data_IF_907501137640
#
_entry.id   IF_907501137640
#
_cell.length_a   1.000
_cell.length_b   1.000
_cell.length_c   1.000
_cell.angle_alpha   90.00
_cell.angle_beta   90.00
_cell.angle_gamma   90.00
#
_symmetry.space_group_name_H-M   'P 1'
#
loop_
_entity.id
_entity.type
_entity.pdbx_description
1 polymer ?
#
# COMPACT_ATOMS: atom_id res chain seq x y z
N UNK A 1 -22.19 18.01 -28.98
CA UNK A 1 -21.37 18.66 -29.29
C UNK A 1 -20.24 17.45 -29.68
N UNK A 2 -19.81 17.86 -30.60
CA UNK A 2 -18.83 16.78 -31.57
C UNK A 2 -17.51 16.79 -31.21
N UNK A 3 -17.37 15.65 -30.73
CA UNK A 3 -15.53 15.65 -30.78
C UNK A 3 -15.03 15.22 -31.75
N UNK A 4 -13.93 16.49 -32.26
CA UNK A 4 -13.11 16.03 -33.26
C UNK A 4 -11.76 15.58 -33.08
N UNK A 5 -12.12 14.43 -32.94
CA UNK A 5 -10.19 13.81 -33.03
C UNK A 5 -9.41 13.82 -34.12
N UNK A 6 -8.76 14.44 -34.17
CA UNK A 6 -7.22 14.63 -35.49
C UNK A 6 -6.50 13.34 -35.45
N UNK A 7 -6.85 12.32 -35.89
CA UNK A 7 -6.10 11.48 -36.07
C UNK A 7 -4.89 11.88 -37.78
N UNK A 8 -3.80 12.79 -36.91
CA UNK A 8 -2.42 12.66 -38.20
C UNK A 8 -1.74 11.61 -38.55
N UNK A 9 -2.55 10.47 -39.33
CA UNK A 9 -2.18 9.77 -40.03
C UNK A 9 -0.86 10.27 -41.28
N UNK A 10 0.50 10.87 -40.86
CA UNK A 10 1.22 10.48 -41.57
C UNK A 10 1.67 9.71 -42.92
N UNK A 11 0.95 9.33 -43.53
CA UNK A 11 1.46 8.36 -44.42
C UNK A 11 2.20 8.93 -45.65
N UNK A 12 3.39 8.89 -45.51
CA UNK A 12 4.41 9.14 -46.68
C UNK A 12 4.39 8.08 -47.74
N UNK A 13 3.79 8.23 -48.49
CA UNK A 13 3.59 7.26 -50.05
C UNK A 13 5.00 8.88 -50.93
N UNK A 14 6.01 8.40 -51.19
CA UNK A 14 6.78 8.66 -51.93
C UNK A 14 6.27 8.27 -53.01
N UNK A 15 5.79 9.37 -54.34
CA UNK A 15 5.73 9.47 -55.71
C UNK A 15 6.46 8.75 -56.26
N UNK A 16 6.98 7.95 -56.59
CA UNK A 16 7.33 7.17 -58.01
C UNK A 16 6.46 6.47 -58.81
N UNK A 17 6.48 7.02 -60.02
CA UNK A 17 5.69 5.68 -61.02
C UNK A 17 6.39 4.88 -61.19
N UNK A 18 5.98 3.75 -60.52
CA UNK A 18 6.21 2.20 -60.44
C UNK A 18 5.53 1.69 -61.55
N UNK A 19 5.98 0.68 -62.27
CA UNK A 19 5.19 -0.06 -63.37
C UNK A 19 4.27 -0.53 -62.52
N UNK A 20 3.06 -1.35 -63.09
CA UNK A 20 2.14 -2.11 -62.50
C UNK A 20 2.57 -3.31 -61.88
N UNK A 21 3.29 -3.83 -61.08
CA UNK A 21 3.57 -5.18 -60.59
C UNK A 21 2.24 -5.49 -60.24
N UNK A 22 1.63 -7.01 -60.48
CA UNK A 22 0.66 -7.58 -59.73
C UNK A 22 0.63 -7.21 -58.47
N UNK A 23 -0.18 -7.07 -57.73
CA UNK A 23 -0.45 -6.47 -56.43
C UNK A 23 0.15 -7.75 -56.06
N UNK A 24 0.92 -7.77 -55.21
CA UNK A 24 1.77 -9.23 -54.48
C UNK A 24 0.26 -9.36 -53.16
N UNK A 25 -0.34 -10.79 -53.20
CA UNK A 25 -1.29 -10.82 -52.11
C UNK A 25 -0.62 -10.63 -50.69
N UNK A 26 -0.91 -9.46 -49.73
CA UNK A 26 -0.59 -9.70 -48.53
C UNK A 26 -1.49 -10.31 -47.50
N UNK A 27 -0.72 -11.58 -47.24
CA UNK A 27 -1.77 -12.64 -46.41
C UNK A 27 -1.87 -12.19 -45.09
N UNK A 28 -3.10 -12.60 -44.36
CA UNK A 28 -3.59 -11.94 -42.76
C UNK A 28 -2.70 -12.20 -41.95
N UNK A 29 -2.27 -13.44 -41.96
CA UNK A 29 -0.71 -13.83 -41.37
C UNK A 29 0.33 -12.32 -40.86
N UNK A 30 0.67 -11.82 -42.25
CA UNK A 30 1.68 -10.73 -42.31
C UNK A 30 1.16 -9.64 -41.16
N UNK A 31 -0.47 -9.23 -41.01
CA UNK A 31 -1.15 -8.42 -40.98
C UNK A 31 -1.09 -8.58 -39.10
N UNK A 32 -0.82 -9.26 -38.93
CA UNK A 32 -1.27 -10.23 -37.57
C UNK A 32 -0.05 -9.24 -36.46
N UNK A 33 -0.47 -8.90 -35.11
CA UNK A 33 0.98 -8.31 -34.37
C UNK A 33 1.52 -9.92 -33.91
N UNK A 34 2.82 -9.59 -34.46
CA UNK A 34 3.83 -11.08 -34.34
C UNK A 34 4.01 -10.23 -32.33
N UNK A 35 3.20 -11.59 -31.66
CA UNK A 35 3.64 -11.16 -30.27
C UNK A 35 4.78 -12.11 -30.07
N UNK A 36 5.80 -11.80 -29.92
CA UNK A 36 7.39 -12.56 -29.49
C UNK A 36 7.14 -12.56 -28.07
N UNK A 37 6.62 -12.57 -27.06
CA UNK A 37 6.34 -12.61 -25.77
C UNK A 37 5.24 -13.03 -25.50
N UNK A 38 4.86 -13.53 -23.98
CA UNK A 38 4.40 -14.72 -23.88
C UNK A 38 3.47 -14.01 -22.64
N UNK A 39 3.05 -12.90 -22.70
CA UNK A 39 2.32 -12.27 -22.06
C UNK A 39 0.80 -11.24 -22.77
N UNK A 40 0.71 -11.82 -23.78
CA UNK A 40 -0.75 -11.62 -24.25
C UNK A 40 -2.34 -11.96 -22.94
N UNK A 41 -2.73 -10.87 -22.46
CA UNK A 41 -4.01 -11.37 -21.89
C UNK A 41 -4.91 -12.12 -22.84
N UNK A 42 -5.93 -12.99 -22.03
CA UNK A 42 -6.52 -13.82 -22.43
C UNK A 42 -8.31 -13.18 -23.76
N UNK A 43 -8.36 -11.50 -22.91
CA UNK A 43 -9.43 -10.57 -23.71
C UNK A 43 -8.74 -10.04 -24.78
N UNK A 44 -7.77 -9.92 -25.58
CA UNK A 44 -7.32 -9.55 -26.25
C UNK A 44 -7.63 -10.60 -27.46
N UNK A 45 -8.65 -9.71 -28.49
CA UNK A 45 -8.70 -10.81 -29.50
C UNK A 45 -7.33 -11.22 -30.71
N UNK A 46 -6.72 -12.66 -30.50
CA UNK A 46 -5.42 -13.36 -31.04
C UNK A 46 -5.93 -13.75 -32.31
N UNK A 47 -6.96 -14.05 -32.61
CA UNK A 47 -7.62 -14.74 -33.91
C UNK A 47 -7.70 -13.63 -35.00
N UNK A 48 -8.08 -12.49 -34.29
CA UNK A 48 -8.51 -11.76 -35.34
C UNK A 48 -7.62 -10.62 -35.96
N UNK A 49 -7.64 -10.13 -37.23
CA UNK A 49 -6.95 -8.97 -38.00
C UNK A 49 -6.91 -7.51 -37.36
N UNK A 50 -6.54 -7.05 -36.79
CA UNK A 50 -7.00 -5.62 -35.92
C UNK A 50 -7.25 -4.70 -37.25
N UNK A 51 -8.60 -3.97 -37.71
CA UNK A 51 -8.80 -3.38 -38.68
C UNK A 51 -7.80 -2.34 -39.15
N UNK A 52 -7.18 -1.56 -38.14
CA UNK A 52 -5.78 -0.51 -38.09
C UNK A 52 -4.73 -0.92 -36.91
N UNK A 53 -3.73 -0.71 -37.62
CA UNK A 53 -2.10 -0.59 -36.63
C UNK A 53 -1.40 0.66 -36.87
N UNK A 54 -0.96 1.22 -35.70
CA UNK A 54 -0.39 2.39 -35.53
C UNK A 54 0.68 2.19 -35.14
N UNK A 55 1.94 2.64 -35.73
CA UNK A 55 3.38 2.90 -34.97
C UNK A 55 3.52 4.34 -34.10
N UNK A 56 3.44 4.15 -32.98
CA UNK A 56 3.80 6.00 -32.07
C UNK A 56 2.26 6.46 -31.87
N UNK A 57 1.54 5.83 -31.26
CA UNK A 57 0.78 6.14 -31.22
C UNK A 57 0.16 7.13 -29.75
N UNK A 58 -0.23 8.18 -29.95
CA UNK A 58 -0.54 8.97 -28.89
C UNK A 58 -1.91 9.38 -28.93
N UNK A 59 -2.37 9.90 -27.74
CA UNK A 59 -4.44 10.08 -27.52
C UNK A 59 -3.98 11.22 -26.39
N UNK A 60 -5.09 11.97 -26.59
CA UNK A 60 -5.48 12.82 -25.23
C UNK A 60 -7.09 12.76 -25.15
N UNK A 61 -7.30 12.81 -23.94
CA UNK A 61 -8.92 13.20 -23.71
C UNK A 61 -9.10 14.16 -22.70
N UNK A 62 -10.00 15.32 -23.46
CA UNK A 62 -10.21 16.05 -22.63
C UNK A 62 -11.74 16.46 -22.25
N UNK A 63 -12.72 17.30 -21.40
CA UNK A 63 -13.80 17.14 -21.62
C UNK A 63 -13.79 18.83 -20.86
N UNK A 64 -14.41 19.45 -21.58
CA UNK A 64 -15.13 21.09 -21.11
C UNK A 64 -13.12 21.61 -21.11
N UNK A 65 -12.77 21.75 -21.73
CA UNK A 65 -11.12 22.41 -21.73
C UNK A 65 -10.29 21.90 -20.54
N UNK A 66 -10.77 20.94 -19.71
CA UNK A 66 -9.75 20.05 -18.96
C UNK A 66 -9.58 18.64 -19.08
N UNK A 67 -7.63 18.88 -19.42
CA UNK A 67 -7.84 17.11 -19.42
C UNK A 67 -7.46 16.08 -18.46
N UNK A 68 -7.87 14.97 -18.63
CA UNK A 68 -8.51 13.70 -18.10
C UNK A 68 -7.66 12.80 -18.29
N UNK A 69 -6.86 12.51 -19.34
CA UNK A 69 -6.09 11.76 -19.33
C UNK A 69 -4.76 11.48 -20.89
N UNK A 70 -3.63 11.27 -20.96
CA UNK A 70 -2.77 11.26 -21.83
C UNK A 70 -2.43 9.45 -21.93
N UNK A 71 -2.02 9.61 -23.59
CA UNK A 71 -2.02 7.64 -23.27
C UNK A 71 -0.57 7.94 -24.69
N UNK A 72 0.45 7.57 -24.40
CA UNK A 72 1.20 7.30 -25.41
C UNK A 72 1.62 5.75 -25.26
N UNK A 73 1.95 5.01 -26.72
CA UNK A 73 2.46 3.85 -27.03
C UNK A 73 3.49 3.61 -27.95
N UNK A 74 3.89 2.22 -28.24
CA UNK A 74 4.83 2.44 -29.19
C UNK A 74 4.18 1.77 -30.38
N UNK A 75 2.98 0.74 -29.95
CA UNK A 75 2.00 0.56 -31.47
C UNK A 75 0.79 0.43 -30.17
N UNK A 76 -0.23 0.60 -31.45
CA UNK A 76 -1.92 0.25 -31.58
C UNK A 76 -2.48 -0.32 -32.27
N UNK A 77 -3.42 -1.16 -31.60
CA UNK A 77 -4.00 -1.97 -32.78
C UNK A 77 -5.60 -2.01 -32.95
N UNK A 78 -6.33 -1.32 -33.60
CA UNK A 78 -7.62 -0.64 -33.25
C UNK A 78 -8.89 -2.06 -33.54
N UNK A 79 -9.54 -2.38 -32.63
CA UNK A 79 -10.49 -3.34 -33.34
C UNK A 79 -12.37 -2.62 -32.93
N UNK A 80 -12.29 -2.20 -34.15
CA UNK A 80 -13.56 -1.27 -34.42
C UNK A 80 -15.08 -1.87 -33.70
N UNK A 81 -14.85 -3.11 -34.53
CA UNK A 81 -16.14 -4.25 -34.25
C UNK A 81 -16.37 -4.37 -32.69
N UNK A 82 -15.46 -4.30 -31.84
CA UNK A 82 -15.55 -4.75 -30.45
C UNK A 82 -14.94 -3.08 -29.24
N UNK A 83 -14.92 -1.80 -30.36
CA UNK A 83 -14.39 -1.04 -30.11
C UNK A 83 -13.56 -0.85 -29.16
N UNK A 84 -12.52 -1.09 -29.10
CA UNK A 84 -11.02 -1.41 -27.95
C UNK A 84 -10.01 -0.92 -29.32
N UNK A 85 -9.06 -0.02 -28.39
CA UNK A 85 -8.00 -0.22 -28.43
C UNK A 85 -6.92 -1.19 -27.89
N UNK A 86 -6.33 -1.93 -28.62
CA UNK A 86 -5.03 -2.58 -27.58
C UNK A 86 -3.45 -1.80 -28.08
N UNK A 87 -3.01 -1.52 -26.72
CA UNK A 87 -1.66 -0.37 -26.83
C UNK A 87 -0.49 -1.48 -26.32
N UNK A 88 0.36 -1.53 -26.97
CA UNK A 88 2.12 -1.90 -26.23
C UNK A 88 3.21 -1.38 -26.30
N UNK A 89 3.84 -1.31 -24.68
CA UNK A 89 4.94 -0.20 -24.28
C UNK A 89 4.43 0.80 -23.83
N UNK A 90 3.25 1.00 -23.04
CA UNK A 90 2.36 2.23 -22.99
C UNK A 90 2.77 2.78 -21.62
N UNK A 91 2.55 4.32 -21.71
CA UNK A 91 2.56 5.14 -20.83
C UNK A 91 1.47 6.21 -20.57
N UNK A 92 0.91 6.21 -19.27
CA UNK A 92 -0.31 6.90 -19.51
C UNK A 92 -0.27 7.71 -18.28
N UNK A 93 -0.46 9.14 -18.44
CA UNK A 93 -0.71 10.06 -17.29
C UNK A 93 -2.48 10.39 -17.13
N UNK A 94 -2.58 10.32 -15.97
CA UNK A 94 -4.13 10.30 -15.67
C UNK A 94 -4.58 11.43 -14.64
N UNK A 95 -5.27 12.60 -15.08
CA UNK A 95 -5.36 13.27 -14.25
C UNK A 95 -6.87 13.59 -13.83
N UNK A 96 -6.27 13.95 -12.24
CA UNK A 96 -7.51 13.84 -10.97
C UNK A 96 -8.27 15.34 -11.40
N UNK A 97 -9.40 15.96 -10.67
CA UNK A 97 -10.07 17.49 -10.71
C UNK A 97 -9.33 18.53 -10.35
N UNK A 98 -8.46 17.75 -9.81
CA UNK A 98 -7.40 19.50 -9.68
C UNK A 98 -5.68 19.14 -10.35
N UNK A 99 -6.47 18.61 -11.57
CA UNK A 99 -5.42 19.00 -12.41
C UNK A 99 -3.77 17.96 -12.10
N UNK A 100 -3.72 17.40 -10.95
CA UNK A 100 -2.72 16.06 -10.09
C UNK A 100 -2.64 15.13 -11.31
N UNK A 101 -1.06 14.21 -11.30
CA UNK A 101 -1.01 13.54 -12.63
C UNK A 101 -0.62 11.96 -11.37
N UNK A 102 -1.52 11.06 -11.80
CA UNK A 102 -0.92 9.72 -11.84
C UNK A 102 -0.37 9.19 -13.07
N UNK A 103 1.58 8.47 -13.01
CA UNK A 103 1.95 8.42 -13.83
C UNK A 103 1.69 7.27 -13.90
N UNK A 104 1.27 6.31 -15.31
CA UNK A 104 1.38 4.58 -15.38
C UNK A 104 2.12 4.41 -16.30
N UNK A 105 2.96 3.18 -16.15
CA UNK A 105 3.49 2.16 -17.03
C UNK A 105 2.86 1.27 -17.32
N UNK A 106 3.19 0.51 -18.25
CA UNK A 106 2.93 -0.94 -18.83
C UNK A 106 3.50 -1.78 -20.03
N UNK A 107 3.33 -2.86 -20.11
CA UNK A 107 4.19 -3.49 -21.54
C UNK A 107 2.58 -3.56 -22.04
N UNK A 108 1.48 -3.52 -21.64
CA UNK A 108 0.05 -3.52 -22.54
C UNK A 108 -0.85 -2.78 -22.10
N UNK A 109 -1.98 -2.43 -22.92
CA UNK A 109 -3.26 -1.78 -22.38
C UNK A 109 -4.04 -1.80 -23.22
N UNK A 110 -5.42 -2.29 -22.66
CA UNK A 110 -6.63 -1.99 -23.34
C UNK A 110 -7.66 -0.89 -23.34
N UNK A 111 -7.70 -0.33 -24.71
CA UNK A 111 -8.78 1.32 -23.81
C UNK A 111 -9.83 0.95 -25.02
N UNK A 112 -10.93 0.86 -24.04
CA UNK A 112 -12.60 0.83 -24.22
C UNK A 112 -12.71 2.10 -24.97
N UNK A 113 -13.43 2.24 -26.01
CA UNK A 113 -13.47 3.69 -26.41
C UNK A 113 -14.70 4.16 -25.95
N UNK A 114 -15.71 3.53 -25.53
CA UNK A 114 -17.18 3.86 -25.25
C UNK A 114 -16.64 3.95 -23.89
N UNK A 115 -16.31 3.21 -22.87
CA UNK A 115 -16.45 3.87 -21.23
C UNK A 115 -15.14 4.98 -21.01
N UNK A 116 -14.36 4.53 -22.44
CA UNK A 116 -13.08 5.30 -22.16
C UNK A 116 -12.39 4.85 -20.77
N UNK A 117 -12.71 4.12 -20.54
CA UNK A 117 -11.84 2.95 -19.45
C UNK A 117 -10.56 2.49 -19.77
N UNK A 118 -9.49 2.29 -18.99
CA UNK A 118 -8.42 1.78 -19.39
C UNK A 118 -8.34 0.72 -18.48
N UNK A 119 -7.43 -0.81 -19.06
CA UNK A 119 -7.07 -1.89 -18.44
C UNK A 119 -5.51 -1.77 -18.91
N UNK A 120 -4.47 -1.94 -18.00
CA UNK A 120 -3.34 -1.65 -18.14
C UNK A 120 -2.51 -3.65 -17.30
N UNK A 121 -1.77 -4.03 -18.23
CA UNK A 121 -1.31 -5.24 -17.70
C UNK A 121 0.22 -5.14 -18.05
N UNK A 122 0.82 -5.57 -17.32
CA UNK A 122 2.16 -6.78 -17.38
C UNK A 122 2.99 -5.54 -16.79
N UNK A 123 3.70 -5.79 -15.42
CA UNK A 123 4.94 -5.25 -15.31
C UNK A 123 4.30 -3.26 -14.77
N UNK A 124 2.95 -3.61 -14.11
CA UNK A 124 2.22 -2.07 -14.31
C UNK A 124 3.00 -1.03 -13.01
N UNK A 125 3.15 -0.40 -13.15
CA UNK A 125 3.96 0.65 -12.45
C UNK A 125 2.71 2.20 -12.60
N UNK A 126 3.03 2.53 -11.53
CA UNK A 126 2.13 3.63 -11.11
C UNK A 126 2.87 4.62 -10.24
N UNK A 127 2.89 5.49 -9.97
CA UNK A 127 3.35 7.00 -9.43
C UNK A 127 1.85 7.65 -8.97
N UNK A 128 1.49 7.94 -7.91
CA UNK A 128 0.47 8.98 -7.66
C UNK A 128 0.94 9.86 -7.22
N UNK A 129 0.04 11.36 -7.19
CA UNK A 129 0.61 12.46 -6.79
C UNK A 129 0.98 13.02 -5.95
N UNK A 130 0.53 11.70 -4.49
CA UNK A 130 1.00 11.33 -3.37
C UNK A 130 2.40 11.08 -2.99
N UNK A 131 3.25 10.62 -3.79
CA UNK A 131 4.18 10.27 -3.46
C UNK A 131 3.95 8.47 -3.69
N UNK A 132 2.79 7.84 -3.64
CA UNK A 132 2.92 6.58 -3.48
C UNK A 132 3.06 6.14 -4.81
N UNK A 133 3.81 4.55 -4.83
CA UNK A 133 3.94 3.90 -5.84
C UNK A 133 3.90 2.92 -5.77
N UNK A 134 3.45 2.45 -7.00
CA UNK A 134 2.33 0.62 -6.59
C UNK A 134 2.98 -0.34 -8.05
N UNK A 135 3.21 -1.64 -7.66
CA UNK A 135 3.92 -2.24 -8.87
C UNK A 135 3.10 -3.45 -8.78
N UNK A 136 2.42 -3.99 -10.26
CA UNK A 136 1.45 -5.24 -10.00
C UNK A 136 1.01 -5.97 -11.61
N UNK A 137 0.86 -6.91 -11.76
CA UNK A 137 0.52 -7.63 -13.18
C UNK A 137 -0.82 -6.86 -13.69
N UNK A 138 -1.45 -6.26 -13.60
CA UNK A 138 -2.82 -5.23 -13.55
C UNK A 138 -3.80 -4.26 -12.88
N UNK A 139 -3.67 -3.46 -13.68
CA UNK A 139 -4.23 -2.00 -13.04
C UNK A 139 -6.03 -1.79 -13.95
N UNK A 140 -6.85 -1.65 -13.53
CA UNK A 140 -7.84 -0.97 -14.07
C UNK A 140 -7.62 0.90 -13.73
N UNK A 141 -8.49 1.32 -14.96
CA UNK A 141 -8.11 2.82 -14.60
C UNK A 141 -10.32 2.96 -14.80
N UNK A 142 -10.83 3.61 -14.10
CA UNK A 142 -12.43 4.00 -14.10
C UNK A 142 -12.59 5.52 -14.42
N UNK A 143 -12.76 5.41 -15.80
CA UNK A 143 -12.79 6.88 -16.22
C UNK A 143 -13.69 8.12 -15.93
N UNK A 144 -15.24 7.34 -15.67
CA UNK A 144 -16.68 7.93 -14.92
C UNK A 144 -15.63 8.59 -13.67
N UNK A 145 -15.17 7.54 -12.40
CA UNK A 145 -15.16 7.72 -11.36
C UNK A 145 -13.58 8.46 -11.06
N UNK A 146 -13.13 8.03 -11.98
CA UNK A 146 -11.24 8.33 -11.82
C UNK A 146 -10.30 7.60 -11.03
N UNK A 147 -11.10 6.77 -10.82
CA UNK A 147 -10.28 5.99 -9.92
C UNK A 147 -9.25 4.35 -10.07
N UNK A 148 -8.71 4.30 -9.52
CA UNK A 148 -7.96 2.84 -9.99
C UNK A 148 -8.03 1.47 -9.32
N UNK A 149 -8.38 0.59 -9.91
CA UNK A 149 -8.81 -0.75 -8.76
C UNK A 149 -7.64 -1.71 -9.75
N UNK A 150 -7.24 -2.68 -8.33
CA UNK A 150 -6.17 -4.25 -8.36
C UNK A 150 -7.47 -4.92 -7.69
N UNK A 151 -8.13 -5.94 -8.69
CA UNK A 151 -9.05 -6.72 -8.27
C UNK A 151 -8.37 -7.89 -6.90
N UNK A 152 -9.06 -8.27 -5.74
CA UNK A 152 -8.02 -9.12 -5.15
C UNK A 152 -7.79 -10.23 -5.33
N UNK A 153 -8.14 -10.81 -6.77
CA UNK A 153 -7.41 -11.78 -7.24
C UNK A 153 -5.64 -11.62 -8.21
N UNK A 154 -5.31 -10.57 -7.64
CA UNK A 154 -4.15 -9.72 -8.29
C UNK A 154 -3.22 -9.55 -7.37
N UNK A 155 -2.08 -9.69 -7.03
CA UNK A 155 -1.18 -9.24 -6.24
C UNK A 155 -0.53 -7.16 -6.69
N UNK A 156 -0.09 -6.73 -5.68
CA UNK A 156 0.12 -5.67 -5.72
C UNK A 156 1.02 -5.17 -4.35
N UNK A 157 2.31 -4.88 -4.88
CA UNK A 157 3.07 -4.36 -3.96
C UNK A 157 3.04 -2.80 -4.12
N UNK A 158 3.58 -2.00 -2.88
CA UNK A 158 3.83 -0.22 -3.21
C UNK A 158 4.58 -0.09 -2.20
N UNK A 159 5.21 1.66 -2.25
CA UNK A 159 6.05 2.37 -1.14
C UNK A 159 5.88 3.32 -0.95
N UNK A 160 6.31 4.26 -0.10
CA UNK A 160 6.48 5.49 -0.03
C UNK A 160 7.48 6.66 -0.71
N UNK A 161 7.19 6.91 -1.50
CA UNK A 161 8.05 7.73 -2.17
C UNK A 161 7.97 9.07 -1.32
N UNK A 162 8.96 10.20 -1.14
CA UNK A 162 9.81 11.33 -0.73
C UNK A 162 9.83 12.02 -1.93
N UNK A 163 8.99 12.74 -2.47
CA UNK A 163 9.55 13.82 -3.41
C UNK A 163 10.32 14.96 -3.72
N UNK A 164 10.77 14.93 -2.22
CA UNK A 164 11.37 16.07 -1.76
C UNK A 164 12.85 15.37 -1.63
N UNK A 165 14.17 15.74 -2.04
CA UNK A 165 15.38 15.26 -2.40
C UNK A 165 15.87 15.47 -1.09
N UNK A 166 15.71 16.76 -0.48
CA UNK A 166 16.27 17.61 0.69
C UNK A 166 15.53 17.54 1.84
N UNK A 167 14.50 16.80 1.82
CA UNK A 167 14.29 16.17 3.04
C UNK A 167 14.52 14.71 3.49
N UNK A 168 15.33 14.79 4.56
CA UNK A 168 16.01 13.78 5.15
C UNK A 168 14.89 12.74 5.53
N UNK A 169 14.40 11.47 4.59
CA UNK A 169 13.25 10.82 5.20
C UNK A 169 13.94 10.02 6.39
N UNK A 170 12.92 10.04 7.25
CA UNK A 170 12.92 9.46 8.58
C UNK A 170 12.52 7.98 8.72
N UNK A 171 11.29 8.20 7.91
CA UNK A 171 10.33 6.99 8.12
C UNK A 171 9.80 6.82 6.65
N UNK A 172 9.88 5.83 6.24
CA UNK A 172 9.11 5.10 4.89
C UNK A 172 7.99 4.09 5.13
N UNK A 173 7.48 3.46 4.49
CA UNK A 173 7.04 2.32 4.65
C UNK A 173 6.58 1.57 2.87
N UNK A 174 6.74 0.53 2.82
CA UNK A 174 5.86 -0.17 2.03
C UNK A 174 5.35 -1.27 2.24
N UNK A 175 4.56 -2.14 1.23
CA UNK A 175 3.60 -3.05 1.50
C UNK A 175 3.46 -3.92 0.46
N UNK A 176 2.68 -4.99 0.81
CA UNK A 176 1.98 -6.34 -0.09
C UNK A 176 0.98 -6.08 0.33
N UNK A 177 -0.28 -6.63 -0.68
CA UNK A 177 -1.66 -6.52 -0.58
C UNK A 177 -1.87 -7.90 -1.79
N UNK A 178 -3.21 -8.23 -2.07
CA UNK A 178 -4.14 -9.05 -2.81
C UNK A 178 -5.58 -7.89 -3.21
N UNK A 179 -4.81 -7.21 -4.27
CA UNK A 179 -5.86 -6.00 -4.63
C UNK A 179 -6.44 -4.69 -3.77
N UNK A 180 -5.77 -3.54 -4.86
CA UNK A 180 -5.82 -2.36 -4.18
C UNK A 180 -7.04 -1.26 -4.97
N UNK A 181 -7.84 -0.72 -4.20
CA UNK A 181 -9.14 0.58 -4.67
C UNK A 181 -8.36 1.97 -4.27
N UNK A 182 -7.44 2.92 -5.01
CA UNK A 182 -6.99 4.05 -5.23
C UNK A 182 -8.38 5.12 -5.52
N UNK A 183 -8.79 6.19 -4.44
CA UNK A 183 -9.70 7.12 -4.92
C UNK A 183 -8.97 8.28 -4.41
N UNK A 184 -8.60 8.77 -6.13
CA UNK A 184 -7.72 9.77 -6.28
C UNK A 184 -7.68 11.23 -5.91
N UNK A 185 -9.54 11.45 -5.63
CA UNK A 185 -10.15 12.50 -5.00
C UNK A 185 -9.90 12.68 -3.68
N UNK A 186 -9.76 11.26 -3.21
CA UNK A 186 -9.55 11.39 -1.31
C UNK A 186 -7.67 11.09 -0.97
N UNK A 187 -6.94 10.96 -2.29
CA UNK A 187 -5.84 10.61 -2.37
C UNK A 187 -5.64 9.23 -1.13
N UNK A 188 -6.71 8.32 -1.06
CA UNK A 188 -6.89 7.13 -0.44
C UNK A 188 -6.81 5.80 -1.08
N UNK A 189 -6.27 4.76 -0.01
CA UNK A 189 -5.70 3.44 -1.05
C UNK A 189 -6.26 2.73 0.07
N UNK A 190 -7.42 1.82 -0.41
CA UNK A 190 -7.76 0.97 0.15
C UNK A 190 -6.89 -0.73 -0.40
N UNK A 191 -6.41 -1.35 0.77
CA UNK A 191 -5.76 -2.37 0.54
C UNK A 191 -6.65 -3.81 0.85
N UNK A 192 -6.74 -4.41 -0.16
CA UNK A 192 -8.38 -5.63 -0.07
C UNK A 192 -8.34 -6.41 0.39
N UNK A 193 -6.93 -7.32 0.62
CA UNK A 193 -7.22 -8.56 1.55
C UNK A 193 -5.21 -8.76 1.59
N UNK A 194 -5.39 -9.91 2.10
CA UNK A 194 -3.51 -9.83 2.69
C UNK A 194 -2.51 -9.17 3.02
N UNK A 195 -2.95 -8.39 3.69
CA UNK A 195 -1.81 -7.08 3.53
C UNK A 195 -0.84 -7.21 4.80
N UNK A 196 0.55 -7.06 4.16
CA UNK A 196 1.44 -6.77 4.82
C UNK A 196 2.35 -5.59 5.03
N UNK A 197 2.03 -4.45 5.86
CA UNK A 197 3.29 -3.00 5.67
C UNK A 197 4.38 -3.50 6.65
N UNK A 198 5.26 -2.97 5.83
CA UNK A 198 6.67 -2.55 6.75
C UNK A 198 6.64 -0.96 6.71
N UNK A 199 6.90 -0.73 7.77
CA UNK A 199 7.34 0.58 8.54
C UNK A 199 8.90 0.33 8.61
N UNK A 200 9.81 1.17 7.56
CA UNK A 200 11.15 1.76 7.88
C UNK A 200 11.37 2.94 8.60
N UNK A 201 12.24 2.84 9.90
CA UNK A 201 12.25 3.89 10.38
C UNK A 201 14.08 3.71 10.47
N UNK A 202 14.39 5.34 10.21
CA UNK A 202 15.91 5.15 10.11
C UNK A 202 16.21 5.96 11.79
N UNK A 203 17.32 5.42 12.64
CA UNK A 203 17.85 5.73 13.77
C UNK A 203 19.38 5.63 13.74
N UNK A 204 19.55 6.00 14.71
CA UNK A 204 21.12 6.38 14.81
C UNK A 204 21.71 4.81 14.96
N UNK A 205 21.14 4.04 15.70
CA UNK A 205 21.69 2.02 15.61
C UNK A 205 21.81 1.49 14.53
N UNK A 206 20.59 2.29 13.39
CA UNK A 206 20.12 1.44 11.93
C UNK A 206 18.89 1.25 11.49
N UNK A 207 18.68 0.79 10.54
CA UNK A 207 17.22 0.73 10.34
C UNK A 207 16.56 -0.01 11.19
N UNK A 208 15.13 0.17 12.22
CA UNK A 208 13.99 -0.66 11.83
C UNK A 208 13.14 -0.73 11.59
N UNK A 209 12.69 -2.01 11.75
CA UNK A 209 11.24 -2.11 10.66
C UNK A 209 10.35 -3.07 11.55
N UNK A 210 8.97 -2.35 11.20
CA UNK A 210 7.80 -2.93 11.75
C UNK A 210 7.29 -3.15 10.86
N UNK A 211 7.01 -4.74 11.52
CA UNK A 211 5.93 -5.26 10.29
C UNK A 211 4.03 -5.54 10.67
N UNK A 212 3.45 -5.18 9.91
CA UNK A 212 2.26 -4.97 10.22
C UNK A 212 1.32 -5.74 9.21
N UNK A 213 0.79 -6.61 9.82
CA UNK A 213 -0.33 -7.97 9.26
C UNK A 213 -1.74 -7.59 9.49
N UNK A 214 -2.12 -7.55 8.46
CA UNK A 214 -3.70 -7.95 8.47
C UNK A 214 -4.35 -8.07 7.38
N UNK A 215 -5.83 -8.06 7.49
CA UNK A 215 -6.87 -8.49 6.49
C UNK A 215 -6.88 -7.40 5.46
N UNK A 216 -6.72 -6.15 5.97
CA UNK A 216 -7.19 -4.99 5.36
C UNK A 216 -6.78 -3.91 5.58
N UNK A 217 -6.06 -3.19 4.79
CA UNK A 217 -5.76 -1.54 5.55
C UNK A 217 -6.44 -0.24 4.57
N UNK A 218 -6.64 0.98 5.31
CA UNK A 218 -6.80 2.16 4.49
C UNK A 218 -5.86 3.27 4.53
N UNK A 219 -5.06 3.37 3.70
CA UNK A 219 -3.60 4.33 3.24
C UNK A 219 -4.58 5.82 3.45
N UNK A 220 -4.83 6.72 4.06
CA UNK A 220 -5.37 8.01 4.16
C UNK A 220 -4.34 9.02 4.01
N UNK A 221 -3.60 9.51 2.85
CA UNK A 221 -2.85 10.47 2.89
C UNK A 221 -2.96 11.95 3.36
N UNK A 222 -3.93 12.37 3.27
CA UNK A 222 -4.77 13.71 3.34
C UNK A 222 -4.89 13.69 5.27
N UNK A 223 -5.18 12.56 5.66
CA UNK A 223 -4.89 12.42 7.51
C UNK A 223 -3.78 11.83 7.93
N UNK A 224 -2.96 11.86 6.53
CA UNK A 224 -1.43 11.27 7.34
C UNK A 224 -1.27 9.32 8.15
N UNK A 225 -2.60 9.12 8.00
CA UNK A 225 -3.04 7.82 8.63
C UNK A 225 -2.69 5.95 7.49
N UNK A 226 -2.45 5.30 8.27
CA UNK A 226 -2.61 4.01 7.57
C UNK A 226 -3.54 3.20 8.38
N UNK A 227 -5.13 2.80 8.52
CA UNK A 227 -5.69 2.51 9.42
C UNK A 227 -6.16 0.84 9.20
N UNK A 228 -5.89 -0.37 9.87
CA UNK A 228 -5.59 -1.88 9.43
C UNK A 228 -6.97 -2.56 10.68
N UNK A 229 -7.16 -3.24 9.48
CA UNK A 229 -8.41 -4.15 10.27
C UNK A 229 -8.80 -5.42 9.95
N UNK A 230 -9.26 -6.64 10.35
CA UNK A 230 -9.58 -7.74 10.08
C UNK A 230 -10.83 -7.97 9.63
N UNK A 231 -11.11 -9.10 9.14
CA UNK A 231 -12.49 -8.79 8.52
C UNK A 231 -13.87 -9.64 9.53
N UNK A 232 -14.33 -9.43 9.93
CA UNK A 232 -15.85 -9.87 10.93
C UNK A 232 -16.04 -11.06 10.19
N UNK A 233 -15.92 -11.53 9.45
CA UNK A 233 -16.13 -13.22 9.11
C UNK A 233 -15.18 -13.97 9.68
N UNK A 234 -13.60 -13.56 10.32
CA UNK A 234 -12.81 -14.22 11.05
C UNK A 234 -13.05 -14.81 11.98
N UNK A 235 -13.28 -16.20 12.52
CA UNK A 235 -12.99 -16.52 13.91
C UNK A 235 -12.65 -15.33 15.06
N UNK A 236 -12.92 -15.23 16.19
CA UNK A 236 -12.36 -14.45 17.21
C UNK A 236 -11.22 -14.47 17.80
N UNK A 237 -10.38 -15.50 17.63
CA UNK A 237 -9.39 -15.83 17.85
C UNK A 237 -8.29 -15.80 16.74
N UNK A 238 -9.01 -15.75 15.79
CA UNK A 238 -7.82 -15.39 14.69
C UNK A 238 -7.95 -13.74 13.79
N UNK A 239 -9.13 -13.66 14.97
CA UNK A 239 -9.02 -11.55 14.49
C UNK A 239 -8.78 -11.05 14.98
N UNK A 240 -7.02 -10.83 14.60
CA UNK A 240 -6.10 -9.53 14.95
C UNK A 240 -5.10 -9.51 13.92
N UNK A 241 -4.72 -7.72 14.00
CA UNK A 241 -4.21 -7.34 13.52
C UNK A 241 -2.61 -7.95 13.70
N UNK A 242 -1.75 -7.96 13.34
CA UNK A 242 -0.34 -8.57 14.31
C UNK A 242 0.56 -7.73 14.14
N UNK A 243 1.29 -6.86 15.32
CA UNK A 243 2.44 -5.97 14.74
C UNK A 243 3.57 -6.77 15.82
N UNK A 244 4.52 -6.86 14.96
CA UNK A 244 5.92 -7.28 15.22
C UNK A 244 6.78 -6.01 14.88
N UNK A 245 7.76 -5.95 16.05
CA UNK A 245 8.79 -4.89 15.86
C UNK A 245 9.85 -6.09 16.59
N UNK A 246 11.31 -5.25 16.48
CA UNK A 246 12.89 -5.60 17.40
C UNK A 246 12.04 -6.08 18.72
N UNK A 247 12.40 -7.23 19.15
CA UNK A 247 12.09 -7.77 20.97
C UNK A 247 10.51 -7.48 20.78
N UNK A 248 9.54 -7.58 19.95
CA UNK A 248 8.16 -7.04 20.68
C UNK A 248 7.25 -7.74 19.82
N UNK A 249 6.24 -8.28 19.88
CA UNK A 249 4.86 -8.27 19.29
C UNK A 249 4.00 -7.67 19.53
N UNK A 250 2.84 -7.36 18.97
CA UNK A 250 1.57 -6.98 19.57
C UNK A 250 0.62 -7.58 18.61
N UNK A 251 -0.60 -7.59 19.12
CA UNK A 251 -2.22 -8.32 18.36
C UNK A 251 -2.95 -7.32 19.32
N UNK A 252 -3.84 -6.59 18.40
CA UNK A 252 -4.72 -5.86 18.40
C UNK A 252 -6.06 -6.43 17.54
N UNK A 253 -7.49 -5.44 17.38
CA UNK A 253 -8.70 -6.06 16.84
C UNK A 253 -8.42 -5.33 15.40
N UNK A 254 -7.68 -3.71 15.90
CA UNK A 254 -7.29 -2.67 15.00
C UNK A 254 -6.16 -2.25 15.53
N UNK A 255 -5.88 -1.60 14.21
CA UNK A 255 -4.31 -1.02 14.38
C UNK A 255 -4.46 0.61 13.49
N UNK A 256 -3.82 1.79 14.40
CA UNK A 256 -3.82 2.86 13.42
C UNK A 256 -1.99 2.97 13.19
N UNK A 257 -1.46 3.08 12.11
CA UNK A 257 0.04 4.08 11.81
C UNK A 257 -0.26 5.28 11.58
N UNK A 258 0.40 6.36 12.56
CA UNK A 258 0.39 7.54 11.49
C UNK A 258 1.65 8.22 10.86
N UNK A 259 1.71 8.57 9.68
CA UNK A 259 2.47 8.82 8.68
C UNK A 259 2.86 10.13 8.75
N UNK A 260 3.96 10.37 8.77
CA UNK A 260 4.81 11.70 8.60
C UNK A 260 4.01 12.62 10.51
N UNK A 261 3.84 11.79 11.51
CA UNK A 261 4.03 12.44 12.31
C UNK A 261 5.19 13.87 12.86
N UNK A 262 4.78 14.80 12.61
CA UNK A 262 5.98 16.08 13.18
C UNK A 262 6.61 15.58 14.02
N UNK A 263 7.71 15.63 14.28
CA UNK A 263 8.72 15.86 15.43
C UNK A 263 8.33 16.07 16.42
N UNK A 264 7.23 16.49 16.72
CA UNK A 264 5.99 17.24 18.22
C UNK A 264 5.61 16.66 18.47
N UNK A 265 4.85 15.79 17.40
CA UNK A 265 3.70 14.59 17.75
C UNK A 265 4.56 13.26 17.62
N UNK A 266 4.07 12.81 18.68
CA UNK A 266 4.34 11.00 19.21
C UNK A 266 4.45 10.64 17.83
N UNK A 267 5.27 9.74 17.79
CA UNK A 267 5.05 9.26 16.29
C UNK A 267 4.57 7.75 16.60
N UNK A 268 3.83 7.01 16.56
CA UNK A 268 2.50 6.08 17.27
C UNK A 268 2.07 5.47 16.09
N UNK A 269 2.21 4.25 16.73
CA UNK A 269 1.53 3.16 16.19
C UNK A 269 0.59 2.86 17.12
N UNK A 270 -0.60 2.73 17.55
CA UNK A 270 -1.82 2.66 18.51
C UNK A 270 -2.76 1.40 17.73
N UNK A 271 -2.11 0.52 18.62
CA UNK A 271 -3.00 -0.87 19.03
C UNK A 271 -4.16 -0.50 19.39
N UNK A 272 -5.37 -1.06 19.03
CA UNK A 272 -6.99 -0.98 19.45
C UNK A 272 -8.03 -2.10 19.65
N UNK A 273 -8.30 -2.09 20.90
CA UNK A 273 -9.35 -3.46 21.48
C UNK A 273 -8.67 -4.57 21.22
N UNK A 274 -8.94 -5.28 22.70
CA UNK A 274 -8.01 -6.49 23.47
C UNK A 274 -6.75 -6.90 22.68
N UNK A 275 -6.10 -5.50 23.15
CA UNK A 275 -4.30 -5.57 22.93
C UNK A 275 -3.79 -6.59 23.78
N UNK A 276 -2.91 -6.83 23.07
CA UNK A 276 -1.84 -8.11 23.44
C UNK A 276 -0.48 -8.00 23.68
N UNK A 277 0.22 -7.91 24.03
CA UNK A 277 2.06 -7.24 23.73
C UNK A 277 2.73 -8.16 24.41
N UNK A 278 3.49 -8.80 23.93
CA UNK A 278 4.58 -9.94 24.33
C UNK A 278 6.05 -9.49 24.07
N UNK A 279 6.93 -8.25 24.85
CA UNK A 279 8.12 -8.39 24.41
C UNK A 279 9.28 -9.43 25.33
N UNK A 280 10.12 -9.50 24.13
CA UNK A 280 10.94 -10.48 24.47
C UNK A 280 12.25 -9.93 25.01
N UNK A 281 13.10 -10.66 26.21
CA UNK A 281 14.49 -10.21 26.63
C UNK A 281 15.21 -9.79 25.08
N UNK A 282 15.94 -8.83 25.57
CA UNK A 282 17.23 -8.28 24.75
C UNK A 282 17.89 -9.14 24.45
N UNK A 283 18.75 -9.91 23.24
CA UNK A 283 19.92 -10.77 23.37
C UNK A 283 20.85 -10.25 23.82
N UNK A 284 21.30 -9.27 23.88
CA UNK A 284 22.47 -8.17 24.81
C UNK A 284 22.42 -9.19 26.48
N UNK A 285 21.25 -9.00 26.71
CA UNK A 285 20.55 -9.74 27.92
C UNK A 285 20.98 -11.40 28.36
N UNK A 286 20.32 -12.13 27.18
CA UNK A 286 20.88 -13.00 27.21
C UNK A 286 22.56 -13.64 27.41
N UNK A 287 23.14 -12.98 26.56
CA UNK A 287 24.35 -12.85 26.51
C UNK A 287 25.38 -12.11 27.67
N UNK A 288 24.66 -11.89 28.70
CA UNK A 288 25.12 -11.01 29.85
C UNK A 288 25.87 -12.06 30.71
N UNK A 289 27.00 -11.31 31.97
CA UNK A 289 27.75 -12.58 32.18
C UNK A 289 26.56 -12.96 33.77
N UNK A 290 27.53 -13.76 34.14
CA UNK A 290 26.47 -14.35 35.21
C UNK A 290 26.31 -13.32 36.63
N UNK A 291 26.63 -12.46 37.02
CA UNK A 291 27.02 -11.38 37.86
C UNK A 291 25.40 -9.99 37.28
N UNK A 292 25.52 -10.24 35.67
CA UNK A 292 24.86 -8.93 34.88
C UNK A 292 23.29 -9.67 34.80
N UNK A 293 23.21 -11.02 34.89
CA UNK A 293 22.41 -12.32 34.14
C UNK A 293 21.06 -12.12 35.69
N UNK A 294 21.58 -11.70 37.18
CA UNK A 294 20.86 -11.16 38.24
C UNK A 294 20.23 -10.46 38.11
N UNK A 295 20.68 -9.47 37.01
CA UNK A 295 19.64 -8.33 36.77
C UNK A 295 19.13 -7.87 35.80
N UNK A 296 19.40 -8.98 34.31
CA UNK A 296 18.58 -8.92 33.48
C UNK A 296 17.27 -9.82 33.19
N UNK A 297 16.39 -9.42 32.74
CA UNK A 297 15.01 -9.85 32.86
C UNK A 297 15.13 -11.69 31.90
N UNK A 298 14.85 -12.34 32.75
CA UNK A 298 14.83 -13.96 32.13
C UNK A 298 13.42 -14.28 31.17
N UNK A 299 12.72 -13.68 31.64
CA UNK A 299 11.64 -14.14 31.04
C UNK A 299 10.59 -12.79 29.99
N UNK A 300 9.62 -13.25 29.29
CA UNK A 300 8.94 -12.40 28.66
C UNK A 300 8.07 -11.61 29.41
N UNK A 301 7.98 -10.00 29.54
CA UNK A 301 6.83 -9.52 29.76
C UNK A 301 6.15 -9.63 28.95
N UNK A 302 4.81 -9.55 29.22
CA UNK A 302 3.39 -9.20 28.78
C UNK A 302 2.32 -8.36 29.26
N UNK A 303 1.42 -7.62 28.49
CA UNK A 303 0.80 -6.81 29.17
C UNK A 303 -0.54 -7.42 28.20
N UNK A 304 -1.61 -6.74 28.53
CA UNK A 304 -2.70 -6.44 28.23
C UNK A 304 -3.75 -5.37 28.60
N UNK A 305 -4.19 -4.80 27.57
CA UNK A 305 -4.87 -3.47 27.51
C UNK A 305 -6.18 -3.57 26.64
N UNK A 306 -7.12 -2.40 26.48
CA UNK A 306 -7.75 -2.08 25.60
C UNK A 306 -7.50 -0.65 24.53
N UNK A 307 -6.33 -0.59 24.77
CA UNK A 307 -5.61 0.51 23.87
C UNK A 307 -4.34 0.37 24.56
N UNK A 308 -3.61 0.31 23.04
CA UNK A 308 -1.73 0.59 23.22
C UNK A 308 -1.30 1.72 22.23
N UNK A 309 -0.56 2.42 23.07
CA UNK A 309 0.08 3.72 22.26
C UNK A 309 1.58 3.62 22.08
N UNK A 310 2.37 3.26 21.01
CA UNK A 310 3.93 3.00 20.85
C UNK A 310 4.53 4.30 20.44
N UNK A 311 4.89 4.62 21.26
CA UNK A 311 6.00 6.08 21.00
C UNK A 311 7.19 5.10 21.00
N UNK A 312 7.90 5.37 19.27
CA UNK A 312 9.25 5.32 18.95
C UNK A 312 10.26 5.85 19.43
N UNK A 313 9.90 7.16 19.61
CA UNK A 313 11.22 8.53 19.80
C UNK A 313 11.33 8.85 21.52
N UNK A 314 10.42 8.24 22.25
CA UNK A 314 10.71 7.59 23.61
C UNK A 314 10.78 6.11 23.93
N UNK A 315 10.49 5.78 22.76
CA UNK A 315 10.40 3.97 23.16
C UNK A 315 9.87 3.92 24.77
N UNK A 316 8.74 4.57 24.40
CA UNK A 316 7.76 3.62 25.55
C UNK A 316 6.28 3.38 25.01
N UNK A 317 5.75 2.54 25.81
CA UNK A 317 4.15 1.78 25.42
C UNK A 317 3.52 2.27 26.60
N UNK A 318 1.99 3.22 26.36
CA UNK A 318 1.39 3.95 26.81
C UNK A 318 0.08 2.89 26.92
N UNK A 319 -0.28 2.05 28.01
CA UNK A 319 -1.37 0.85 28.39
C UNK A 319 -2.44 1.85 28.79
N UNK A 320 -3.65 2.07 28.25
CA UNK A 320 -5.16 2.20 28.47
C UNK A 320 -6.10 1.50 28.23
N UNK A 321 -7.28 1.49 29.45
CA UNK A 321 -8.27 1.06 29.02
C UNK A 321 -8.31 -0.09 29.58
N UNK A 322 -8.22 -0.63 31.10
CA UNK A 322 -7.91 -1.65 32.06
C UNK A 322 -6.65 -2.13 31.84
N UNK A 323 -5.68 -1.39 31.68
CA UNK A 323 -3.85 -2.05 31.37
C UNK A 323 -3.82 -2.90 32.47
N UNK A 324 -3.39 -4.18 31.83
CA UNK A 324 -2.61 -5.20 33.10
C UNK A 324 -1.20 -5.65 32.73
N UNK A 325 -0.02 -5.30 33.60
CA UNK A 325 1.27 -6.06 32.92
C UNK A 325 1.90 -6.86 34.04
N UNK A 326 2.18 -7.98 33.05
CA UNK A 326 3.19 -9.26 33.93
C UNK A 326 4.50 -9.34 33.60
N UNK A 327 5.03 -9.27 34.78
CA UNK A 327 6.75 -8.77 34.74
C UNK A 327 6.95 -9.68 35.78
N UNK A 328 7.81 -10.74 35.73
CA UNK A 328 8.18 -12.09 36.79
C UNK A 328 7.29 -12.49 37.37
N UNK A 329 7.14 -12.47 38.53
CA UNK A 329 5.59 -12.74 39.01
C UNK A 329 4.70 -12.12 39.90
N UNK A 330 4.71 -10.21 39.62
CA UNK A 330 4.11 -9.68 39.52
C UNK A 330 3.06 -9.24 38.79
N UNK A 331 2.05 -8.91 38.76
CA UNK A 331 0.76 -8.34 37.65
C UNK A 331 0.54 -6.81 38.14
N UNK A 332 0.75 -5.91 37.77
CA UNK A 332 0.78 -4.61 37.44
C UNK A 332 -0.69 -4.21 37.06
N UNK A 333 -1.14 -3.29 38.01
CA UNK A 333 -2.73 -2.60 37.23
C UNK A 333 -3.21 -1.02 37.63
N UNK A 334 -3.60 -0.59 36.53
CA UNK A 334 -4.22 0.90 37.10
C UNK A 334 -4.85 1.21 36.02
N UNK A 335 -5.30 2.46 35.63
CA UNK A 335 -5.74 3.40 34.37
C UNK A 335 -4.97 3.06 33.46
N UNK A 336 -4.21 4.44 33.52
CA UNK A 336 -2.54 4.08 32.91
C UNK A 336 -1.29 3.86 32.90
N UNK A 337 -0.88 2.67 32.64
CA UNK A 337 0.98 2.45 32.58
C UNK A 337 1.47 2.81 31.35
N UNK A 338 2.90 3.04 31.55
CA UNK A 338 3.59 3.38 30.81
C UNK A 338 4.87 2.71 31.26
N UNK A 339 4.91 1.65 29.97
CA UNK A 339 5.94 0.52 30.22
C UNK A 339 7.25 1.65 29.25
N UNK A 340 8.49 1.36 29.87
CA UNK A 340 9.69 1.72 29.32
C UNK A 340 10.32 0.48 28.66
N UNK A 341 10.60 0.95 27.22
CA UNK A 341 11.38 -0.29 26.53
C UNK A 341 12.20 -0.34 26.49
N UNK A 342 13.20 0.43 27.33
CA UNK A 342 14.79 0.17 27.41
C UNK A 342 15.00 0.06 28.90
N UNK A 343 14.27 0.02 29.62
CA UNK A 343 14.77 -0.64 31.29
C UNK A 343 12.67 -1.39 31.58
N UNK A 344 13.78 -1.69 32.72
CA UNK A 344 12.70 -2.40 33.30
C UNK A 344 11.25 -1.42 34.25
N UNK A 345 11.37 -0.55 34.04
CA UNK A 345 10.76 0.32 34.96
C UNK A 345 9.06 0.55 34.26
N UNK A 346 8.12 0.99 34.81
CA UNK A 346 7.34 0.38 34.92
C UNK A 346 6.48 1.53 35.73
N UNK A 347 5.80 2.67 35.18
CA UNK A 347 4.75 3.25 35.79
C UNK A 347 3.43 3.55 35.56
N UNK A 348 3.02 4.03 37.13
CA UNK A 348 1.47 3.79 36.59
C UNK A 348 0.94 5.33 37.30
N UNK A 349 0.48 6.21 36.04
CA UNK A 349 -0.13 7.88 36.55
C UNK A 349 -0.82 7.38 37.22
N UNK A 350 -2.38 6.88 36.89
CA UNK A 350 -3.46 6.60 37.70
C UNK A 350 -3.84 5.85 38.57
N UNK A 351 -3.56 5.18 39.48
CA UNK A 351 -3.82 4.09 40.44
C UNK A 351 -5.10 3.84 40.69
N UNK A 352 -5.88 2.66 40.58
CA UNK A 352 -6.94 2.39 41.34
C UNK A 352 -6.62 0.87 42.17
N UNK A 353 -5.81 1.30 42.76
CA UNK A 353 -5.32 0.26 43.75
C UNK A 353 -6.73 -0.40 44.90
N UNK A 354 -7.26 -1.37 44.96
CA UNK A 354 -8.07 -1.92 45.60
C UNK A 354 -6.84 -2.99 46.27
N UNK A 355 -6.79 -2.20 47.76
CA UNK A 355 -5.98 -2.91 48.66
C UNK A 355 -6.51 -4.12 49.24
N UNK A 356 -6.77 -5.47 49.27
CA UNK A 356 -7.36 -6.61 50.16
C UNK A 356 -6.63 -5.58 51.50
N UNK A 357 -6.52 -5.06 52.59
CA UNK A 357 -6.04 -5.13 53.74
C UNK A 357 -6.42 -6.39 54.42
N UNK A 358 -5.78 -7.04 54.44
CA UNK A 358 -5.60 -8.10 55.83
C UNK A 358 -6.14 -7.38 57.03
N UNK A 359 -7.39 -7.28 57.64
CA UNK A 359 -7.35 -7.07 58.69
C UNK A 359 -6.76 -7.39 60.13
N UNK A 360 -5.72 -6.45 59.74
CA UNK A 360 -4.87 -6.70 61.17
C UNK A 360 -5.50 -6.99 62.23
N UNK A 361 -5.13 -8.27 63.26
CA UNK A 361 -5.78 -8.59 64.58
C UNK A 361 -5.10 -7.52 65.65
N UNK A 362 -5.69 -7.59 66.28
CA UNK A 362 -5.29 -5.75 67.34
C UNK A 362 -5.94 -6.51 68.64
N UNK A 363 -5.33 -7.72 69.14
CA UNK A 363 -5.09 -8.26 70.24
C UNK A 363 -4.71 -7.54 71.55
N UNK A 364 -5.65 -6.70 71.98
CA UNK A 364 -5.78 -5.83 73.24
C UNK A 364 -5.13 -7.19 74.22
#
# INVERSE_FOLDING_TARGET
>A
MGLIIFLQIVAFSPKRLEQETAPTEITADTLRPTYTDSFVEPTIPKDRVPEYTVEGFQTVSAQSGIKQWRIQAEHAYFYQTDGIVHAREVKSDLYDAQARITKVTSKEAKYFMTSKDLELFGDVRSRMPSGLETLGPYMRYDAATKDLHVPAAYPIEGNSFEEDPKKKVTESFDFKSQGLHYIGREDRADLLSHVVVHVKKVTPKGMEITTIESDRAVIDRKKDRIFFTMLDSRPDDQRYVNISQPGMTSQSRRAEFRINANPKKLRTILALDDVKIVENPKESELTASIAERRRARTEPRRATAGVAEFDSMENLIILRDYPQVYQDHDTITGDVIIVHRESDIVEIDQSNAFSEGKPSDKSL
#
